data_IF_493401138449
#
_entry.id   IF_493401138449
#
_cell.length_a   1.000
_cell.length_b   1.000
_cell.length_c   1.000
_cell.angle_alpha   90.00
_cell.angle_beta   90.00
_cell.angle_gamma   90.00
#
_symmetry.space_group_name_H-M   'P 1'
#
loop_
_entity.id
_entity.type
_entity.pdbx_description
1 polymer ?
#
# COMPACT_ATOMS: atom_id res chain seq x y z
N UNK A 1 -13.88 27.78 -29.19
CA UNK A 1 -13.06 27.53 -27.80
C UNK A 1 -12.22 25.81 -27.76
N UNK A 2 -13.06 24.93 -28.33
CA UNK A 2 -12.21 23.80 -27.71
C UNK A 2 -11.35 23.05 -29.21
N UNK A 3 -11.36 24.00 -29.84
CA UNK A 3 -10.35 24.17 -31.20
C UNK A 3 -8.55 24.41 -30.71
N UNK A 4 -8.36 25.62 -30.13
CA UNK A 4 -7.43 26.08 -29.86
C UNK A 4 -6.61 25.53 -28.86
N UNK A 5 -6.85 24.55 -28.34
CA UNK A 5 -6.38 23.55 -26.68
C UNK A 5 -6.09 22.50 -27.44
N UNK A 6 -6.50 22.05 -28.51
CA UNK A 6 -6.02 20.71 -29.39
C UNK A 6 -4.98 21.11 -30.11
N UNK A 7 -5.01 22.29 -31.00
CA UNK A 7 -3.52 22.94 -31.92
C UNK A 7 -2.68 23.28 -31.23
N UNK A 8 -2.81 23.88 -29.80
CA UNK A 8 -2.28 23.90 -28.58
C UNK A 8 -1.35 22.76 -28.37
N UNK A 9 -1.76 21.78 -28.06
CA UNK A 9 -1.75 20.08 -27.30
C UNK A 9 -0.68 20.20 -28.42
N UNK A 10 -0.93 19.57 -29.86
CA UNK A 10 -0.57 19.19 -30.72
C UNK A 10 0.58 19.78 -31.74
N UNK A 11 0.62 21.01 -31.47
CA UNK A 11 1.76 22.04 -31.55
C UNK A 11 3.10 21.54 -30.12
N UNK A 12 2.76 21.40 -28.87
CA UNK A 12 3.62 21.25 -28.31
C UNK A 12 3.89 19.41 -28.53
N UNK A 13 3.34 18.94 -28.17
CA UNK A 13 3.73 17.36 -28.57
C UNK A 13 4.42 16.89 -29.63
N UNK A 14 4.36 17.98 -30.58
CA UNK A 14 5.23 17.64 -32.31
C UNK A 14 6.56 18.45 -31.69
N UNK A 15 6.76 19.36 -31.06
CA UNK A 15 8.22 20.31 -31.01
C UNK A 15 8.65 19.54 -29.87
N UNK A 16 8.24 18.82 -28.59
CA UNK A 16 8.94 17.76 -27.61
C UNK A 16 9.36 16.85 -28.77
N UNK A 17 8.67 15.84 -29.31
CA UNK A 17 9.04 15.14 -30.32
C UNK A 17 10.38 14.95 -31.30
N UNK A 18 10.11 16.34 -31.74
CA UNK A 18 11.35 16.55 -32.33
C UNK A 18 12.56 16.35 -31.57
N UNK A 19 12.60 16.79 -30.48
CA UNK A 19 13.62 17.36 -29.24
C UNK A 19 13.89 16.20 -28.48
N UNK A 20 13.50 14.77 -29.07
CA UNK A 20 13.48 13.77 -28.26
C UNK A 20 14.89 13.04 -28.88
N UNK A 21 15.79 12.74 -28.67
CA UNK A 21 17.01 12.04 -29.20
C UNK A 21 16.51 10.27 -29.51
N UNK A 22 16.97 9.77 -30.71
CA UNK A 22 16.44 8.97 -30.84
C UNK A 22 17.30 7.97 -29.91
N UNK A 23 16.12 7.22 -29.50
CA UNK A 23 16.33 5.86 -28.41
C UNK A 23 17.74 4.76 -28.77
N UNK A 24 18.36 4.77 -28.12
CA UNK A 24 19.42 3.63 -28.13
C UNK A 24 18.93 2.81 -28.65
N UNK A 25 19.75 2.57 -29.79
CA UNK A 25 19.51 1.09 -30.64
C UNK A 25 19.82 -0.34 -29.41
N UNK A 26 20.56 -0.15 -28.17
CA UNK A 26 20.83 -1.12 -27.38
C UNK A 26 19.52 -0.92 -25.83
N UNK A 27 18.69 -0.02 -25.89
CA UNK A 27 18.54 0.28 -24.89
C UNK A 27 17.03 -1.02 -24.59
N UNK A 28 17.22 -1.57 -25.49
CA UNK A 28 16.06 -2.60 -25.17
C UNK A 28 16.61 -3.83 -24.61
N UNK A 29 18.07 -4.35 -25.24
CA UNK A 29 19.36 -4.61 -24.63
C UNK A 29 19.87 -4.62 -23.15
N UNK A 30 20.45 -3.27 -23.06
CA UNK A 30 20.51 -2.50 -21.85
C UNK A 30 19.36 -3.15 -20.67
N UNK A 31 18.23 -2.94 -20.64
CA UNK A 31 17.05 -3.65 -19.94
C UNK A 31 17.16 -4.65 -19.95
N UNK A 32 17.64 -5.69 -20.95
CA UNK A 32 16.94 -7.17 -20.66
C UNK A 32 18.62 -7.46 -20.18
N UNK A 33 19.63 -7.10 -20.37
CA UNK A 33 21.12 -7.08 -19.54
C UNK A 33 20.95 -6.86 -17.86
N UNK A 34 20.57 -5.93 -18.14
CA UNK A 34 20.39 -5.21 -16.33
C UNK A 34 19.61 -6.15 -15.54
N UNK A 35 18.05 -6.92 -16.00
CA UNK A 35 17.18 -7.70 -15.55
C UNK A 35 17.81 -8.94 -15.69
N UNK A 36 18.98 -9.73 -16.61
CA UNK A 36 19.31 -11.08 -16.01
C UNK A 36 20.76 -10.86 -14.94
N UNK A 37 21.61 -9.52 -15.12
CA UNK A 37 22.31 -9.05 -13.95
C UNK A 37 21.31 -9.57 -12.57
N UNK A 38 20.78 -9.14 -12.02
CA UNK A 38 19.52 -8.75 -11.01
C UNK A 38 19.34 -10.06 -10.84
N UNK A 39 18.89 -11.16 -11.83
CA UNK A 39 18.10 -12.58 -11.70
C UNK A 39 19.48 -13.12 -11.02
N UNK A 40 20.85 -13.51 -11.45
CA UNK A 40 21.92 -13.75 -11.19
C UNK A 40 22.19 -13.41 -9.77
N UNK A 41 22.19 -11.74 -8.99
CA UNK A 41 22.73 -11.57 -7.96
C UNK A 41 21.34 -11.85 -6.94
N UNK A 42 20.13 -12.33 -7.28
CA UNK A 42 19.55 -12.58 -6.38
C UNK A 42 19.28 -14.09 -6.34
N UNK A 43 20.04 -14.99 -7.35
CA UNK A 43 20.57 -16.92 -6.78
C UNK A 43 21.46 -16.28 -6.48
N UNK A 44 22.79 -16.20 -6.59
CA UNK A 44 23.87 -16.18 -5.85
C UNK A 44 23.89 -15.76 -4.38
N UNK A 45 22.40 -14.71 -3.62
CA UNK A 45 22.32 -14.16 -2.43
C UNK A 45 21.54 -15.40 -2.29
N UNK A 46 20.22 -15.91 -2.35
CA UNK A 46 20.15 -17.56 -1.78
C UNK A 46 20.31 -18.43 -2.38
N UNK A 47 21.72 -19.06 -2.84
CA UNK A 47 22.81 -19.77 -2.50
C UNK A 47 23.38 -19.55 -1.28
N UNK A 48 24.16 -18.53 -0.82
CA UNK A 48 24.90 -18.24 -0.15
C UNK A 48 24.02 -18.45 1.51
N UNK A 49 22.92 -17.92 1.39
CA UNK A 49 21.91 -18.36 2.51
C UNK A 49 21.94 -19.64 2.80
N UNK A 50 21.37 -20.53 1.71
CA UNK A 50 21.09 -22.32 1.68
C UNK A 50 22.32 -22.64 2.62
N UNK A 51 23.45 -22.26 2.09
CA UNK A 51 25.35 -22.49 2.35
C UNK A 51 25.55 -22.31 3.64
N UNK A 52 24.81 -21.42 4.41
CA UNK A 52 25.33 -21.14 5.14
C UNK A 52 24.54 -21.74 6.44
N UNK A 53 23.00 -22.16 6.41
CA UNK A 53 22.05 -22.90 7.08
C UNK A 53 22.66 -24.43 6.99
N UNK A 54 22.93 -24.63 5.90
CA UNK A 54 23.82 -25.84 6.00
C UNK A 54 25.14 -26.14 6.90
N UNK A 55 26.00 -25.18 6.91
CA UNK A 55 27.27 -25.11 7.76
C UNK A 55 26.68 -25.37 9.73
N UNK A 56 25.69 -24.36 9.64
CA UNK A 56 24.89 -24.18 10.98
C UNK A 56 24.21 -25.65 11.67
N UNK A 57 24.23 -26.87 10.55
CA UNK A 57 23.05 -27.66 11.13
C UNK A 57 24.40 -28.93 11.10
N UNK A 58 25.24 -29.11 10.67
CA UNK A 58 26.18 -30.18 10.93
C UNK A 58 26.88 -29.98 11.84
N UNK A 59 27.04 -30.65 12.85
CA UNK A 59 27.52 -32.13 12.86
C UNK A 59 27.58 -32.70 14.90
N UNK A 60 27.29 -33.62 15.06
CA UNK A 60 27.33 -35.38 14.67
C UNK A 60 26.15 -35.97 14.53
N UNK A 61 26.17 -36.43 13.85
CA UNK A 61 25.77 -38.15 13.89
C UNK A 61 26.33 -38.71 13.37
N UNK A 62 27.89 -39.36 13.75
CA UNK A 62 28.70 -40.57 12.57
C UNK A 62 28.28 -42.03 14.14
N UNK A 63 28.18 -42.93 13.52
CA UNK A 63 28.28 -44.15 14.21
C UNK A 63 26.88 -44.80 13.65
N UNK A 64 26.19 -45.43 12.93
CA UNK A 64 25.84 -46.62 12.68
C UNK A 64 25.37 -46.60 11.01
N UNK A 65 25.58 -47.71 10.58
CA UNK A 65 25.05 -48.25 8.76
C UNK A 65 25.90 -48.13 7.63
N UNK A 66 27.25 -48.75 8.22
CA UNK A 66 28.45 -49.10 6.74
C UNK A 66 27.74 -50.80 6.79
N UNK A 67 27.55 -51.46 5.42
CA UNK A 67 27.18 -52.70 5.44
C UNK A 67 25.82 -52.74 4.37
N UNK A 68 25.37 -52.57 3.49
CA UNK A 68 24.71 -53.48 2.23
C UNK A 68 25.29 -52.67 1.25
N UNK A 69 26.30 -53.53 0.23
CA UNK A 69 26.53 -53.40 -1.27
C UNK A 69 24.74 -54.13 -1.87
N UNK A 70 24.24 -53.39 -2.26
CA UNK A 70 22.91 -54.18 -2.92
C UNK A 70 22.85 -53.02 -4.14
N UNK A 71 22.77 -54.01 -5.44
CA UNK A 71 23.16 -53.48 -6.52
C UNK A 71 21.42 -52.86 -6.92
N UNK A 72 21.96 -51.47 -7.92
CA UNK A 72 21.17 -51.10 -7.88
C UNK A 72 19.69 -51.19 -8.30
N UNK A 73 18.53 -51.39 -7.90
CA UNK A 73 17.33 -51.90 -8.40
C UNK A 73 16.67 -50.29 -8.41
N UNK A 74 16.67 -49.85 -10.18
CA UNK A 74 15.95 -48.67 -10.13
C UNK A 74 14.42 -48.47 -9.18
N UNK A 75 14.12 -47.29 -8.27
CA UNK A 75 13.44 -47.70 -7.60
C UNK A 75 11.97 -47.62 -8.52
N UNK A 76 11.06 -48.48 -8.51
CA UNK A 76 10.04 -48.46 -9.15
C UNK A 76 9.16 -47.45 -8.64
N UNK A 77 8.74 -46.99 -10.08
CA UNK A 77 7.39 -45.32 -9.50
C UNK A 77 6.55 -45.79 -8.34
N UNK A 78 7.14 -45.68 -7.35
CA UNK A 78 5.51 -45.64 -6.03
C UNK A 78 4.49 -44.88 -6.76
N UNK A 79 3.56 -45.97 -7.31
CA UNK A 79 1.96 -45.74 -7.20
C UNK A 79 1.62 -44.79 -6.04
N UNK A 80 1.82 -43.28 -5.85
CA UNK A 80 0.79 -43.00 -4.85
C UNK A 80 0.02 -42.25 -5.30
N UNK A 81 -1.33 -42.77 -4.63
CA UNK A 81 -2.32 -42.36 -4.98
C UNK A 81 -2.71 -40.87 -5.49
N UNK A 82 -3.56 -40.65 -6.60
CA UNK A 82 -3.26 -39.17 -6.98
C UNK A 82 -3.89 -38.81 -5.98
N UNK A 83 -3.61 -37.67 -5.72
CA UNK A 83 -3.97 -36.08 -4.75
C UNK A 83 -5.30 -35.69 -4.94
N UNK A 84 -5.99 -36.09 -3.81
CA UNK A 84 -7.57 -35.59 -4.26
C UNK A 84 -7.18 -33.93 -4.71
N UNK A 85 -8.26 -33.24 -5.45
CA UNK A 85 -7.49 -32.19 -6.24
C UNK A 85 -8.40 -31.10 -5.17
N UNK A 86 -7.24 -29.92 -4.87
CA UNK A 86 -7.51 -29.00 -3.68
C UNK A 86 -8.65 -28.22 -4.01
N UNK A 87 -9.37 -27.71 -3.33
CA UNK A 87 -10.73 -27.26 -3.20
C UNK A 87 -10.48 -25.78 -4.00
N UNK A 88 -11.61 -25.75 -5.16
CA UNK A 88 -11.10 -23.89 -5.48
C UNK A 88 -12.36 -23.24 -5.72
N UNK A 89 -11.97 -21.78 -5.00
CA UNK A 89 -13.11 -20.72 -4.93
C UNK A 89 -13.97 -20.90 -6.09
N UNK A 90 -13.86 -21.10 -7.03
CA UNK A 90 -14.78 -21.27 -8.39
C UNK A 90 -15.49 -22.31 -7.92
N UNK A 91 -15.52 -23.37 -7.39
CA UNK A 91 -16.17 -24.66 -7.26
C UNK A 91 -16.80 -24.43 -5.60
N UNK A 92 -16.70 -23.66 -4.99
CA UNK A 92 -17.80 -23.49 -4.33
C UNK A 92 -18.96 -22.61 -4.42
N UNK A 93 -20.19 -23.00 -3.73
CA UNK A 93 -21.84 -22.80 -3.78
C UNK A 93 -21.77 -21.09 -3.30
N UNK A 94 -22.41 -20.36 -4.44
CA UNK A 94 -22.50 -18.98 -3.83
C UNK A 94 -22.68 -18.52 -2.35
N UNK A 95 -22.46 -17.46 -2.18
CA UNK A 95 -22.78 -17.13 -0.76
C UNK A 95 -22.75 -15.98 -0.52
N UNK A 96 -23.34 -15.53 0.91
CA UNK A 96 -24.10 -14.01 1.34
C UNK A 96 -25.09 -13.86 1.59
N UNK A 97 -25.61 -12.98 1.86
CA UNK A 97 -27.02 -13.26 1.95
C UNK A 97 -28.60 -12.51 1.01
N UNK A 98 -27.65 -12.74 -0.45
CA UNK A 98 -28.22 -12.82 -1.78
C UNK A 98 -27.91 -13.97 -2.53
N UNK A 99 -27.32 -15.05 -1.58
CA UNK A 99 -26.85 -16.59 -2.70
C UNK A 99 -28.13 -17.40 -3.02
N UNK A 100 -28.87 -17.11 -1.94
CA UNK A 100 -30.20 -17.59 -2.63
C UNK A 100 -31.24 -17.21 -4.08
N UNK A 101 -30.95 -15.89 -4.20
CA UNK A 101 -31.72 -15.53 -5.17
C UNK A 101 -31.10 -15.64 -6.51
N UNK A 102 -31.53 -17.11 -7.10
CA UNK A 102 -30.80 -17.74 -8.30
C UNK A 102 -31.15 -16.70 -9.52
N UNK A 103 -32.30 -15.62 -9.89
CA UNK A 103 -32.31 -15.09 -10.52
C UNK A 103 -31.69 -13.86 -10.59
N UNK A 104 -31.56 -13.04 -9.54
CA UNK A 104 -30.11 -12.29 -9.35
C UNK A 104 -28.93 -12.32 -9.60
N UNK A 105 -28.44 -13.63 -9.59
CA UNK A 105 -27.19 -14.15 -9.62
C UNK A 105 -27.17 -14.40 -11.03
N UNK A 106 -27.65 -14.87 -12.05
CA UNK A 106 -27.61 -14.83 -13.33
C UNK A 106 -27.28 -13.11 -14.13
N UNK A 107 -28.29 -13.19 -13.60
CA UNK A 107 -28.30 -10.93 -14.31
C UNK A 107 -26.69 -10.81 -14.26
N UNK A 108 -26.49 -10.98 -12.80
CA UNK A 108 -25.11 -10.17 -12.00
C UNK A 108 -23.88 -11.22 -12.62
N UNK A 109 -23.89 -12.56 -13.19
CA UNK A 109 -22.84 -12.94 -13.78
C UNK A 109 -22.48 -12.44 -15.02
N UNK A 110 -23.59 -11.88 -15.85
CA UNK A 110 -23.60 -11.56 -17.31
C UNK A 110 -23.13 -10.23 -17.40
N UNK A 111 -22.81 -8.96 -16.30
CA UNK A 111 -22.35 -8.05 -16.09
C UNK A 111 -21.05 -7.85 -17.04
N UNK A 112 -20.95 -6.60 -17.39
CA UNK A 112 -19.82 -6.02 -18.08
C UNK A 112 -18.15 -6.18 -17.47
N UNK A 113 -17.16 -6.90 -17.59
CA UNK A 113 -15.95 -6.43 -16.92
C UNK A 113 -15.29 -5.49 -17.20
N UNK A 114 -15.72 -4.59 -18.22
CA UNK A 114 -15.17 -3.16 -19.04
C UNK A 114 -15.70 -2.09 -18.57
N UNK A 115 -15.35 -1.13 -17.94
CA UNK A 115 -15.95 0.03 -17.80
C UNK A 115 -16.33 0.80 -19.04
N UNK A 116 -17.68 1.25 -19.12
CA UNK A 116 -17.83 1.97 -20.56
C UNK A 116 -17.48 2.59 -21.19
N UNK A 117 -16.72 3.90 -19.87
CA UNK A 117 -15.92 5.05 -20.32
C UNK A 117 -14.19 4.89 -20.23
N UNK A 118 -13.82 3.54 -20.37
CA UNK A 118 -12.19 3.28 -20.52
C UNK A 118 -12.43 3.22 -22.50
N UNK A 119 -10.94 3.68 -22.84
CA UNK A 119 -11.39 3.84 -24.66
C UNK A 119 -10.39 2.41 -24.68
N UNK A 120 -10.79 1.90 -25.58
CA UNK A 120 -10.43 0.56 -26.63
C UNK A 120 -9.14 0.54 -26.05
N UNK A 121 -7.91 1.36 -26.19
CA UNK A 121 -6.56 1.00 -26.40
C UNK A 121 -6.11 1.00 -25.18
N UNK A 122 -7.05 0.91 -23.43
CA UNK A 122 -6.30 0.51 -22.24
C UNK A 122 -6.76 -0.96 -21.88
N UNK A 123 -7.26 -1.41 -23.08
CA UNK A 123 -7.91 -3.23 -23.05
C UNK A 123 -7.23 -3.96 -23.51
N UNK A 124 -5.79 -3.57 -24.75
CA UNK A 124 -5.20 -4.62 -25.49
C UNK A 124 -4.73 -6.00 -24.59
N UNK A 125 -4.84 -6.13 -23.04
CA UNK A 125 -4.53 -6.97 -22.71
C UNK A 125 -5.73 -7.72 -21.23
N UNK A 126 -6.86 -7.25 -21.38
CA UNK A 126 -7.98 -7.88 -20.62
C UNK A 126 -8.13 -9.27 -21.14
N UNK A 127 -8.19 -10.02 -20.09
CA UNK A 127 -8.90 -11.40 -20.21
C UNK A 127 -10.22 -11.45 -20.86
N UNK A 128 -10.28 -12.54 -21.84
CA UNK A 128 -11.45 -12.58 -22.74
C UNK A 128 -12.09 -13.81 -21.53
N UNK A 129 -13.11 -13.62 -20.66
CA UNK A 129 -13.90 -14.48 -19.63
C UNK A 129 -15.27 -14.16 -19.93
N UNK A 130 -15.58 -15.71 -21.30
CA UNK A 130 -16.93 -16.09 -21.40
C UNK A 130 -17.85 -15.83 -20.65
N UNK A 131 -18.95 -15.15 -20.85
CA UNK A 131 -20.41 -14.88 -20.19
C UNK A 131 -20.62 -15.93 -19.21
N UNK A 132 -20.86 -17.29 -20.32
CA UNK A 132 -21.21 -18.65 -19.36
C UNK A 132 -20.40 -19.35 -18.69
N UNK A 133 -18.94 -19.11 -18.35
CA UNK A 133 -18.49 -19.48 -17.63
C UNK A 133 -18.01 -18.52 -16.14
N UNK A 134 -18.94 -17.95 -16.24
CA UNK A 134 -19.26 -16.48 -15.22
C UNK A 134 -19.43 -17.52 -13.75
N UNK A 135 -19.19 -17.44 -12.62
CA UNK A 135 -20.07 -17.94 -11.59
C UNK A 135 -20.08 -16.74 -10.73
N UNK A 136 -20.81 -16.24 -9.60
CA UNK A 136 -20.75 -15.70 -8.21
C UNK A 136 -20.73 -16.19 -7.43
N UNK A 137 -19.29 -16.16 -6.54
CA UNK A 137 -18.97 -16.59 -5.49
C UNK A 137 -19.17 -15.84 -4.24
N UNK A 138 -19.62 -14.53 -4.56
CA UNK A 138 -20.13 -13.54 -3.12
C UNK A 138 -21.25 -12.67 -3.27
N UNK A 139 -22.23 -12.58 -2.70
CA UNK A 139 -23.49 -11.94 -3.40
C UNK A 139 -23.91 -11.56 -2.01
N UNK A 140 -24.34 -10.12 -1.67
CA UNK A 140 -24.53 -9.65 -0.51
C UNK A 140 -24.48 -8.31 0.21
N UNK A 141 -25.69 -7.49 1.25
CA UNK A 141 -25.25 -6.49 1.02
C UNK A 141 -24.40 -6.16 2.34
N UNK A 142 -22.97 -6.01 2.51
CA UNK A 142 -22.19 -5.14 3.96
C UNK A 142 -22.38 -4.23 4.21
N UNK A 143 -23.16 -3.89 5.37
CA UNK A 143 -23.78 -2.31 5.93
C UNK A 143 -24.79 -1.74 4.95
N UNK A 144 -23.74 -0.68 4.40
CA UNK A 144 -24.39 0.31 3.52
C UNK A 144 -24.37 -0.01 1.95
N UNK A 145 -23.32 -1.00 1.81
CA UNK A 145 -23.02 -1.68 0.57
C UNK A 145 -23.51 -2.62 -0.21
N UNK A 146 -24.19 -2.71 -1.42
CA UNK A 146 -24.52 -3.94 -1.93
C UNK A 146 -23.08 -4.47 -2.57
N UNK A 147 -22.44 -5.62 -2.46
CA UNK A 147 -21.44 -6.19 -3.11
C UNK A 147 -21.97 -7.82 -3.85
N UNK A 148 -20.89 -7.72 -4.93
CA UNK A 148 -21.19 -9.08 -5.76
C UNK A 148 -19.54 -9.46 -5.83
N UNK A 149 -19.32 -10.87 -6.34
CA UNK A 149 -18.00 -10.94 -6.73
C UNK A 149 -18.37 -11.96 -8.09
N UNK A 150 -17.75 -11.72 -8.50
CA UNK A 150 -17.83 -12.84 -10.05
C UNK A 150 -16.54 -13.36 -10.66
N UNK A 151 -16.49 -14.61 -10.88
CA UNK A 151 -15.43 -15.44 -11.06
C UNK A 151 -15.32 -16.06 -12.32
N UNK A 152 -14.56 -15.69 -13.15
CA UNK A 152 -14.59 -16.94 -14.43
C UNK A 152 -13.06 -17.21 -15.15
N UNK A 153 -13.07 -18.57 -15.18
CA UNK A 153 -11.77 -18.82 -16.38
C UNK A 153 -11.45 -18.29 -17.31
N UNK A 154 -10.41 -18.27 -18.10
CA UNK A 154 -10.12 -17.94 -19.50
C UNK A 154 -9.96 -19.01 -20.00
N UNK A 155 -9.87 -18.78 -21.58
CA UNK A 155 -9.52 -19.76 -22.52
C UNK A 155 -8.31 -21.25 -21.98
N UNK A 156 -6.98 -20.29 -21.22
CA UNK A 156 -6.47 -20.90 -20.88
C UNK A 156 -6.72 -21.99 -19.40
N UNK A 157 -7.48 -21.61 -19.10
CA UNK A 157 -7.90 -21.88 -17.88
C UNK A 157 -7.83 -21.26 -16.33
N UNK A 158 -7.01 -20.22 -16.71
CA UNK A 158 -6.71 -19.11 -15.96
C UNK A 158 -7.77 -18.49 -14.83
N UNK A 159 -7.64 -18.04 -13.51
CA UNK A 159 -9.31 -17.42 -13.07
C UNK A 159 -8.97 -16.71 -13.17
N UNK A 160 -10.11 -15.86 -13.11
CA UNK A 160 -10.01 -14.23 -12.98
C UNK A 160 -11.17 -14.00 -12.42
N UNK A 161 -11.19 -12.72 -11.98
CA UNK A 161 -12.48 -12.42 -11.00
C UNK A 161 -13.05 -10.35 -11.44
N UNK A 162 -13.81 -10.38 -10.76
CA UNK A 162 -14.35 -9.12 -11.11
C UNK A 162 -15.40 -8.51 -9.99
N UNK A 163 -15.56 -7.22 -9.25
CA UNK A 163 -15.54 -7.06 -8.35
C UNK A 163 -16.72 -5.73 -8.34
N UNK A 164 -17.89 -6.15 -8.26
CA UNK A 164 -19.06 -5.12 -8.25
C UNK A 164 -19.52 -4.59 -7.10
N UNK A 165 -20.16 -3.52 -6.76
CA UNK A 165 -20.76 -2.60 -5.85
C UNK A 165 -21.36 -1.70 -6.29
N UNK A 166 -22.30 -1.77 -5.28
CA UNK A 166 -23.90 -0.34 -5.30
C UNK A 166 -24.59 -0.19 -3.96
N UNK A 167 -25.38 0.73 -4.49
CA UNK A 167 -25.88 0.84 -3.04
C UNK A 167 -27.09 -0.10 -2.40
N UNK A 168 -27.31 -0.13 -1.57
CA UNK A 168 -28.56 -0.91 -0.97
C UNK A 168 -29.54 -1.52 -1.90
N UNK A 169 -29.84 -2.56 -1.53
CA UNK A 169 -30.97 -3.01 -2.54
C UNK A 169 -30.57 -3.25 -4.29
N UNK A 170 -29.83 -2.69 -4.65
CA UNK A 170 -29.49 -2.42 -6.07
C UNK A 170 -29.55 -3.62 -6.68
N UNK A 171 -30.77 -3.33 -7.98
CA UNK A 171 -30.60 -4.37 -9.04
C UNK A 171 -29.29 -4.41 -9.95
N UNK A 172 -29.63 -5.43 -10.68
CA UNK A 172 -27.46 -5.92 -10.98
C UNK A 172 -27.24 -5.36 -12.02
N UNK A 173 -28.28 -4.46 -12.67
CA UNK A 173 -28.05 -3.42 -13.69
C UNK A 173 -27.72 -2.34 -12.96
N UNK A 174 -27.93 -1.68 -11.54
CA UNK A 174 -27.64 -0.94 -10.77
C UNK A 174 -26.13 -0.94 -10.42
N UNK A 175 -25.52 -2.39 -10.38
CA UNK A 175 -23.73 -2.63 -9.68
C UNK A 175 -22.94 -1.84 -10.82
N UNK A 176 -22.14 -1.02 -10.61
CA UNK A 176 -21.03 -0.88 -10.86
C UNK A 176 -19.86 -1.74 -10.73
N UNK A 177 -18.81 -2.04 -12.07
CA UNK A 177 -17.30 -2.31 -11.61
C UNK A 177 -16.50 -1.73 -10.40
N UNK A 178 -15.64 -2.33 -9.68
CA UNK A 178 -15.73 -2.15 -8.30
C UNK A 178 -13.70 -1.57 -8.68
N UNK A 179 -13.49 -2.67 -8.85
CA UNK A 179 -11.93 -2.59 -8.80
C UNK A 179 -11.61 -3.37 -10.94
N UNK A 180 -10.65 -3.19 -11.60
CA UNK A 180 -10.01 -3.66 -12.33
C UNK A 180 -10.26 -5.09 -11.95
N UNK A 181 -10.46 -5.92 -13.38
CA UNK A 181 -10.32 -7.65 -13.33
C UNK A 181 -8.66 -8.11 -13.45
N UNK A 182 -8.74 -8.54 -12.27
CA UNK A 182 -7.63 -9.82 -12.06
C UNK A 182 -7.35 -11.15 -12.15
N UNK A 183 -6.26 -11.62 -12.13
CA UNK A 183 -6.00 -12.83 -12.58
C UNK A 183 -5.59 -13.45 -10.73
N UNK A 184 -6.30 -14.55 -10.38
CA UNK A 184 -6.40 -15.34 -8.92
C UNK A 184 -5.64 -16.41 -9.22
N UNK A 185 -5.37 -16.42 -7.78
CA UNK A 185 -5.12 -17.60 -7.27
C UNK A 185 -6.70 -18.61 -7.12
N UNK A 186 -6.31 -20.10 -7.18
CA UNK A 186 -8.09 -20.66 -7.06
C UNK A 186 -8.36 -20.91 -5.58
N UNK A 187 -7.01 -21.12 -4.38
CA UNK A 187 -7.36 -21.41 -3.36
C UNK A 187 -7.10 -20.08 -2.50
N UNK A 188 -6.38 -19.09 -2.74
CA UNK A 188 -6.25 -18.43 -1.69
C UNK A 188 -7.48 -17.33 -1.77
N UNK A 189 -7.80 -16.35 -0.40
CA UNK A 189 -8.38 -15.69 -0.14
C UNK A 189 -8.25 -14.42 -1.05
N UNK A 190 -9.43 -13.54 -1.39
CA UNK A 190 -9.33 -12.59 -1.96
C UNK A 190 -10.48 -11.44 -1.08
N UNK A 191 -9.87 -10.30 -1.29
CA UNK A 191 -10.31 -9.34 -0.41
C UNK A 191 -10.79 -7.93 -1.81
N UNK A 192 -11.72 -7.67 -0.87
CA UNK A 192 -12.45 -6.08 -1.93
C UNK A 192 -12.34 -5.09 -0.43
N UNK A 193 -11.84 -3.88 -0.63
CA UNK A 193 -12.25 -3.25 0.18
C UNK A 193 -12.70 -1.55 -0.64
N UNK A 194 -14.41 -1.53 -0.37
CA UNK A 194 -14.90 -0.99 -0.61
C UNK A 194 -15.83 0.53 -0.12
N UNK A 195 -15.22 1.82 -0.48
CA UNK A 195 -15.45 2.66 0.28
C UNK A 195 -15.90 3.68 -0.59
N UNK A 196 -17.30 4.34 -0.50
CA UNK A 196 -18.18 5.46 -0.76
C UNK A 196 -18.00 6.93 -0.32
N UNK A 197 -17.94 6.86 0.96
CA UNK A 197 -18.51 8.47 1.53
C UNK A 197 -17.24 8.08 2.76
N UNK A 198 -17.67 9.38 3.27
CA UNK A 198 -16.34 9.42 4.98
C UNK A 198 -17.29 8.70 6.15
N UNK A 199 -18.36 8.51 5.58
CA UNK A 199 -19.40 7.84 6.86
C UNK A 199 -18.93 6.36 6.84
N UNK A 200 -18.52 5.69 5.90
CA UNK A 200 -17.67 4.17 6.15
C UNK A 200 -17.40 3.57 5.27
N UNK A 201 -17.01 2.30 5.12
CA UNK A 201 -16.40 1.48 4.05
C UNK A 201 -17.08 0.23 4.53
N UNK A 202 -16.75 -0.87 3.36
CA UNK A 202 -16.81 -2.05 3.97
C UNK A 202 -15.34 -3.00 3.46
N UNK A 203 -15.31 -4.23 4.19
CA UNK A 203 -14.62 -5.04 3.77
C UNK A 203 -15.49 -6.24 3.45
N UNK A 204 -15.29 -6.83 2.20
CA UNK A 204 -15.43 -8.27 1.92
C UNK A 204 -14.71 -9.22 2.02
N UNK A 205 -14.58 -10.58 2.31
CA UNK A 205 -13.19 -11.64 1.70
C UNK A 205 -14.19 -12.85 1.81
N UNK A 206 -13.60 -13.40 0.29
CA UNK A 206 -13.80 -14.73 0.15
C UNK A 206 -13.10 -15.72 -0.05
N UNK A 207 -12.95 -16.44 0.94
CA UNK A 207 -11.79 -17.67 1.01
C UNK A 207 -13.02 -18.83 0.72
N UNK A 208 -11.89 -20.65 0.99
CA UNK A 208 -12.42 -21.11 1.10
C UNK A 208 -13.42 -21.49 2.70
N UNK A 209 -14.59 -22.57 2.63
CA UNK A 209 -14.79 -23.50 4.19
C UNK A 209 -13.61 -23.68 5.23
N UNK A 210 -13.80 -22.86 6.15
CA UNK A 210 -12.96 -22.96 7.02
C UNK A 210 -12.11 -21.98 7.63
N UNK A 211 -11.97 -20.64 6.24
CA UNK A 211 -10.96 -19.71 6.72
C UNK A 211 -11.59 -18.98 7.72
N UNK A 212 -10.95 -18.16 8.30
CA UNK A 212 -11.27 -17.14 9.37
C UNK A 212 -10.47 -15.48 9.17
N UNK A 213 -11.16 -15.15 9.23
CA UNK A 213 -10.57 -13.61 8.88
C UNK A 213 -10.82 -12.66 10.02
N UNK A 214 -9.75 -11.54 10.18
CA UNK A 214 -10.24 -10.68 11.18
C UNK A 214 -9.15 -9.64 10.32
N UNK A 215 -9.91 -8.03 10.69
CA UNK A 215 -9.51 -6.60 10.39
C UNK A 215 -8.97 -5.84 11.46
N UNK A 216 -7.66 -5.06 11.53
CA UNK A 216 -7.08 -4.34 12.04
C UNK A 216 -7.92 -3.35 12.08
N UNK A 217 -8.97 -2.73 12.98
CA UNK A 217 -9.91 -1.37 12.92
C UNK A 217 -9.28 -0.51 13.51
N UNK A 218 -8.70 -0.49 14.08
CA UNK A 218 -7.85 0.88 14.82
C UNK A 218 -6.62 0.35 16.05
N UNK A 219 -6.11 1.35 16.48
CA UNK A 219 -4.57 1.17 17.28
C UNK A 219 -5.02 2.32 18.77
N UNK A 220 -5.44 2.07 19.73
CA UNK A 220 -5.11 2.40 20.48
C UNK A 220 -3.77 2.96 21.22
N UNK A 221 -3.82 4.24 21.53
CA UNK A 221 -1.99 4.97 21.89
C UNK A 221 -2.07 5.51 23.26
N UNK A 222 -1.46 5.20 24.14
CA UNK A 222 -0.88 5.35 25.46
C UNK A 222 -0.41 6.83 25.66
N UNK A 223 -0.41 7.00 26.68
CA UNK A 223 0.80 8.21 26.98
C UNK A 223 2.00 8.15 27.14
N UNK A 224 2.43 6.61 27.14
CA UNK A 224 3.50 6.05 27.10
C UNK A 224 4.34 5.60 25.59
N UNK A 225 3.15 6.16 24.61
CA UNK A 225 3.43 5.59 23.09
C UNK A 225 3.09 4.48 22.89
N UNK A 226 2.77 3.96 24.04
CA UNK A 226 2.66 1.98 23.43
C UNK A 226 1.02 1.41 22.71
N UNK A 227 0.94 1.16 21.56
CA UNK A 227 -0.03 0.55 20.74
C UNK A 227 -0.34 -0.28 21.29
N UNK A 228 -2.01 -0.35 21.41
CA UNK A 228 -2.91 -1.40 21.18
C UNK A 228 -3.39 -1.71 19.98
N UNK A 229 -3.37 -3.12 19.17
CA UNK A 229 -4.11 -3.36 17.88
C UNK A 229 -5.45 -3.81 18.41
N UNK A 230 -6.97 -3.17 17.75
CA UNK A 230 -8.06 -3.39 17.44
C UNK A 230 -8.42 -4.41 16.79
N UNK A 231 -8.57 -5.80 16.93
CA UNK A 231 -8.89 -6.19 15.37
C UNK A 231 -9.86 -7.19 16.08
N UNK A 232 -10.93 -6.63 14.80
CA UNK A 232 -12.51 -7.24 15.07
C UNK A 232 -12.64 -8.56 13.78
N UNK A 233 -13.67 -9.59 14.20
CA UNK A 233 -13.40 -10.93 13.38
C UNK A 233 -14.46 -10.25 12.01
N UNK A 234 -13.64 -10.84 10.59
CA UNK A 234 -15.26 -10.54 9.59
C UNK A 234 -15.89 -11.88 10.00
N UNK A 235 -17.20 -11.51 9.84
CA UNK A 235 -18.19 -12.74 9.90
C UNK A 235 -18.57 -13.53 8.55
N UNK A 236 -17.72 -15.03 8.43
CA UNK A 236 -17.65 -15.72 7.35
C UNK A 236 -18.01 -17.00 6.84
N UNK A 237 -19.55 -16.61 6.68
CA UNK A 237 -19.96 -18.49 7.30
C UNK A 237 -19.52 -19.16 5.65
N UNK A 238 -19.43 -20.12 5.76
CA UNK A 238 -19.03 -21.03 4.53
C UNK A 238 -17.75 -20.23 3.75
N UNK A 239 -17.16 -19.62 4.77
CA UNK A 239 -15.86 -18.90 4.23
C UNK A 239 -15.36 -17.45 3.06
N UNK A 240 -16.82 -17.14 3.26
CA UNK A 240 -16.97 -15.68 3.06
C UNK A 240 -18.33 -14.78 3.58
N UNK A 241 -17.97 -13.07 3.77
CA UNK A 241 -18.58 -12.46 4.26
C UNK A 241 -17.94 -11.16 4.44
N UNK A 242 -18.32 -10.29 5.52
CA UNK A 242 -17.84 -8.74 5.59
C UNK A 242 -17.98 -8.02 6.37
N UNK A 243 -17.27 -7.12 6.68
CA UNK A 243 -17.35 -5.84 7.84
C UNK A 243 -17.86 -4.81 7.39
N UNK A 244 -18.80 -4.27 8.11
CA UNK A 244 -19.29 -2.65 7.86
C UNK A 244 -18.32 -2.21 8.99
N UNK A 245 -17.62 -1.10 8.08
CA UNK A 245 -15.87 -0.01 9.29
C UNK A 245 -16.69 1.64 9.11
N UNK A 246 -16.57 1.92 10.44
CA UNK A 246 -16.58 3.05 10.66
C UNK A 246 -15.18 3.94 9.94
N UNK A 247 -15.78 5.22 9.61
CA UNK A 247 -14.61 6.80 9.87
C UNK A 247 -14.16 6.04 8.29
N UNK A 248 -12.91 7.53 7.78
CA UNK A 248 -12.63 7.33 6.76
C UNK A 248 -11.86 6.65 6.06
N UNK A 249 -12.08 6.49 4.20
CA UNK A 249 -12.20 5.09 3.44
C UNK A 249 -10.95 4.97 3.05
N UNK A 250 -10.05 5.44 3.72
CA UNK A 250 -8.77 5.30 3.40
C UNK A 250 -7.59 4.13 4.23
N UNK A 251 -7.34 3.34 3.29
CA UNK A 251 -7.09 1.73 3.27
C UNK A 251 -5.88 2.29 4.13
N UNK A 252 -4.85 2.99 4.51
CA UNK A 252 -3.62 3.16 4.95
C UNK A 252 -3.70 2.63 6.20
N UNK A 253 -2.69 1.38 6.65
CA UNK A 253 -2.13 0.72 8.08
C UNK A 253 -4.25 -0.32 8.51
N UNK A 254 -4.57 -0.68 7.34
CA UNK A 254 -5.50 -1.65 7.35
C UNK A 254 -4.83 -2.83 6.90
N UNK A 255 -4.66 -3.77 8.11
CA UNK A 255 -3.87 -5.02 8.44
C UNK A 255 -5.43 -6.13 8.01
N UNK A 256 -5.30 -6.99 6.84
CA UNK A 256 -6.09 -8.06 6.88
C UNK A 256 -5.74 -9.40 7.17
N UNK A 257 -5.69 -10.12 8.51
CA UNK A 257 -5.48 -11.54 8.44
C UNK A 257 -6.50 -12.39 7.99
N UNK A 258 -6.08 -13.78 7.32
CA UNK A 258 -6.89 -14.51 6.67
C UNK A 258 -5.73 -15.63 6.94
N UNK A 259 -6.60 -16.80 7.97
CA UNK A 259 -6.10 -17.95 8.73
C UNK A 259 -7.15 -19.23 8.22
N UNK A 260 -6.27 -20.06 7.65
CA UNK A 260 -7.06 -21.74 7.72
C UNK A 260 -6.13 -23.12 8.66
N UNK A 261 -7.13 -23.56 9.51
CA UNK A 261 -6.75 -24.38 9.97
C UNK A 261 -5.51 -23.57 11.09
N UNK A 262 -5.72 -22.32 11.37
CA UNK A 262 -4.94 -21.59 12.55
C UNK A 262 -3.76 -20.69 11.57
N UNK A 263 -3.49 -21.34 10.22
CA UNK A 263 -1.89 -21.38 9.42
C UNK A 263 -2.66 -19.49 8.72
N UNK A 264 -1.54 -18.42 8.55
CA UNK A 264 -1.77 -17.65 7.77
C UNK A 264 -1.87 -17.84 6.25
N UNK A 265 -2.78 -17.69 5.80
CA UNK A 265 -2.75 -17.52 4.43
C UNK A 265 -2.42 -15.96 3.42
N UNK A 266 -2.36 -15.97 2.84
CA UNK A 266 -2.00 -14.83 1.66
C UNK A 266 -3.08 -14.33 1.41
N UNK A 267 -3.60 -13.28 1.97
CA UNK A 267 -4.69 -12.52 1.01
C UNK A 267 -4.67 -11.54 -0.04
N UNK A 268 -4.84 -11.85 -1.40
CA UNK A 268 -4.86 -10.65 -2.03
C UNK A 268 -6.16 -9.38 -2.04
N UNK A 269 -5.58 -8.13 -1.56
CA UNK A 269 -6.68 -7.04 -1.35
C UNK A 269 -7.01 -6.37 -2.34
N UNK A 270 -7.78 -6.16 -3.27
CA UNK A 270 -8.73 -5.46 -3.97
C UNK A 270 -8.99 -4.24 -3.92
N UNK A 271 -8.97 -2.88 -3.68
CA UNK A 271 -9.05 -1.95 -3.68
C UNK A 271 -9.48 -0.62 -4.43
N UNK A 272 -11.01 -0.58 -4.08
CA UNK A 272 -11.85 0.32 -4.58
C UNK A 272 -12.15 1.70 -3.53
N UNK A 273 -11.37 2.89 -3.84
CA UNK A 273 -11.83 4.32 -3.87
C UNK A 273 -12.42 5.11 -4.75
N UNK A 274 -13.60 5.11 -4.60
CA UNK A 274 -14.15 6.23 -5.41
C UNK A 274 -13.49 7.48 -6.13
N UNK A 275 -13.05 7.89 -6.96
CA UNK A 275 -11.87 8.79 -7.21
C UNK A 275 -12.83 10.10 -7.55
N UNK A 276 -13.89 10.30 -7.90
CA UNK A 276 -14.60 11.65 -7.84
C UNK A 276 -14.93 11.81 -6.92
N UNK A 277 -14.99 11.58 -5.91
CA UNK A 277 -15.60 12.03 -4.19
C UNK A 277 -14.44 12.52 -3.11
N UNK A 278 -13.30 11.75 -3.62
CA UNK A 278 -12.09 12.63 -2.82
C UNK A 278 -11.09 13.44 -3.21
N UNK A 279 -10.89 13.35 -4.66
CA UNK A 279 -10.19 14.49 -5.16
C UNK A 279 -9.79 15.71 -4.64
N UNK A 280 -11.20 16.10 -4.48
CA UNK A 280 -10.91 17.47 -4.22
C UNK A 280 -11.54 17.82 -2.86
N UNK A 281 -11.23 17.07 -1.89
CA UNK A 281 -11.72 17.47 -0.25
C UNK A 281 -10.33 18.46 0.02
N UNK A 282 -10.31 19.31 0.66
CA UNK A 282 -9.60 20.23 1.42
C UNK A 282 -9.25 19.47 2.94
N UNK A 283 -7.70 19.27 3.09
CA UNK A 283 -7.58 18.46 4.55
C UNK A 283 -7.28 19.64 5.18
N UNK A 284 -8.44 19.67 6.44
CA UNK A 284 -7.98 19.92 8.00
C UNK A 284 -6.33 19.96 8.25
N UNK A 285 -5.85 20.67 8.42
CA UNK A 285 -4.57 20.59 8.51
C UNK A 285 -3.89 21.74 9.46
N UNK A 286 -3.79 22.07 10.78
CA UNK A 286 -3.10 23.48 11.42
C UNK A 286 -1.63 23.76 10.61
N UNK A 287 -1.80 24.85 10.20
CA UNK A 287 -0.11 24.83 9.67
C UNK A 287 0.39 26.11 10.06
N UNK A 288 0.77 26.47 11.69
CA UNK A 288 1.18 27.53 12.46
C UNK A 288 2.18 28.10 11.97
N UNK A 289 3.08 27.27 11.31
CA UNK A 289 4.56 27.87 10.38
C UNK A 289 4.19 28.18 8.60
N UNK A 290 3.31 28.52 8.60
CA UNK A 290 2.47 28.93 6.93
C UNK A 290 3.67 28.21 5.73
N UNK A 291 3.36 26.90 5.95
CA UNK A 291 4.42 25.94 5.34
C UNK A 291 3.16 25.24 3.93
N UNK A 292 1.96 25.47 4.17
CA UNK A 292 0.90 24.67 3.00
C UNK A 292 1.41 25.44 1.73
N UNK A 293 1.48 26.65 1.56
CA UNK A 293 1.66 27.12 0.11
C UNK A 293 3.37 26.43 -0.58
N UNK A 294 3.76 25.90 -0.19
CA UNK A 294 5.05 25.27 -0.06
C UNK A 294 5.02 23.69 -1.21
N UNK A 295 3.77 22.97 -0.90
CA UNK A 295 3.22 21.56 -1.26
C UNK A 295 2.26 21.53 -2.23
N UNK A 296 1.83 20.19 -2.52
CA UNK A 296 0.77 19.96 -3.01
C UNK A 296 -0.28 19.60 -2.50
N UNK A 297 -1.21 20.10 -2.60
CA UNK A 297 -2.65 19.76 -1.55
C UNK A 297 -2.43 18.01 -1.54
N UNK A 298 -2.60 17.29 -2.66
CA UNK A 298 -2.13 15.91 -2.74
C UNK A 298 -1.35 15.62 -1.54
N UNK A 299 -0.15 15.77 -1.66
CA UNK A 299 1.08 14.67 -1.38
C UNK A 299 0.56 15.39 0.50
N UNK A 300 -0.11 16.27 0.63
CA UNK A 300 -0.46 16.80 2.19
C UNK A 300 -1.25 16.00 2.55
N UNK A 301 -2.48 15.87 1.96
CA UNK A 301 -4.00 15.00 2.05
C UNK A 301 -3.30 12.95 2.47
N UNK A 302 -2.66 13.06 1.28
CA UNK A 302 -2.12 11.61 1.13
C UNK A 302 -1.34 11.35 2.67
N UNK A 303 -0.54 12.24 2.89
CA UNK A 303 0.67 12.31 4.50
C UNK A 303 -0.73 12.21 5.85
N UNK A 304 -1.58 12.94 5.81
CA UNK A 304 -2.46 13.22 6.53
C UNK A 304 -3.44 11.32 6.74
N UNK A 305 -4.19 11.36 5.71
CA UNK A 305 -5.05 10.27 5.08
C UNK A 305 -4.09 9.08 6.01
N UNK A 306 -2.71 8.70 5.66
CA UNK A 306 -2.08 7.78 5.80
C UNK A 306 -1.91 7.36 7.76
N UNK A 307 -1.38 8.93 8.45
CA UNK A 307 -1.06 8.97 9.46
C UNK A 307 -2.66 8.19 10.14
N UNK A 308 -3.50 9.29 9.91
CA UNK A 308 -5.05 9.19 10.47
C UNK A 308 -5.81 7.46 9.97
N UNK A 309 -5.40 7.12 9.13
CA UNK A 309 -6.09 5.82 7.97
C UNK A 309 -4.90 5.03 9.31
N UNK A 310 -3.89 5.07 9.54
CA UNK A 310 -3.48 3.95 10.10
C UNK A 310 -3.64 3.59 11.78
N UNK A 311 -4.22 4.60 12.53
CA UNK A 311 -4.62 4.71 13.87
C UNK A 311 -6.31 4.40 14.09
N UNK A 312 -7.17 5.32 12.90
CA UNK A 312 -8.37 5.02 13.36
C UNK A 312 -8.85 5.55 14.61
N UNK A 313 -8.67 6.53 15.01
CA UNK A 313 -9.46 7.49 15.85
C UNK A 313 -10.40 7.94 15.47
N UNK A 314 -11.29 8.13 15.92
CA UNK A 314 -12.55 9.20 15.26
C UNK A 314 -11.62 10.33 15.36
N UNK A 315 -11.90 10.61 13.62
CA UNK A 315 -11.19 11.78 12.98
C UNK A 315 -11.16 13.06 13.33
N UNK A 316 -12.02 13.37 14.33
CA UNK A 316 -12.59 14.75 15.16
C UNK A 316 -11.34 14.66 16.18
N UNK A 317 -10.84 13.85 16.80
CA UNK A 317 -9.79 13.88 17.55
C UNK A 317 -8.80 13.68 17.38
N UNK A 318 -8.18 13.62 15.91
CA UNK A 318 -6.88 13.87 15.62
C UNK A 318 -6.91 15.52 15.37
N UNK A 319 -5.71 15.82 15.34
CA UNK A 319 -5.85 18.03 14.70
C UNK A 319 -4.37 17.52 14.11
N UNK A 320 -4.32 17.15 13.20
CA UNK A 320 -2.78 17.06 12.53
C UNK A 320 -2.18 18.58 12.07
N UNK A 321 -0.88 18.58 12.21
CA UNK A 321 -0.17 19.77 12.44
C UNK A 321 1.24 19.95 11.18
N UNK A 322 0.96 20.50 10.04
CA UNK A 322 1.97 20.62 8.82
C UNK A 322 3.43 20.99 9.88
N UNK A 323 4.28 20.01 9.70
CA UNK A 323 5.70 20.15 10.35
C UNK A 323 6.09 20.65 9.64
N UNK A 324 6.85 19.89 8.86
CA UNK A 324 7.85 20.75 7.75
C UNK A 324 7.19 20.45 6.17
N UNK A 325 8.10 21.37 5.12
CA UNK A 325 6.95 20.98 4.14
C UNK A 325 8.51 21.98 3.17
N UNK A 326 8.80 21.01 2.00
CA UNK A 326 9.71 21.86 1.12
C UNK A 326 9.51 21.06 -0.35
N UNK A 327 10.11 22.04 -1.65
CA UNK A 327 10.27 21.56 -2.38
C UNK A 327 11.70 20.98 -2.44
N UNK A 328 12.09 19.69 -2.96
CA UNK A 328 13.58 19.20 -3.10
C UNK A 328 14.53 19.98 -4.09
N UNK A 329 13.77 20.69 -4.92
CA UNK A 329 14.56 21.64 -5.32
C UNK A 329 14.94 20.85 -7.43
N UNK A 330 16.00 21.19 -7.65
CA UNK A 330 16.51 20.86 -8.65
C UNK A 330 16.74 19.57 -9.62
N UNK A 331 16.97 18.76 -8.67
CA UNK A 331 17.82 17.70 -8.23
C UNK A 331 17.40 16.58 -9.31
N UNK A 332 17.68 15.69 -10.34
CA UNK A 332 17.54 14.86 -11.44
C UNK A 332 16.34 14.02 -10.81
N UNK A 333 15.23 14.45 -11.51
CA UNK A 333 13.74 14.00 -10.71
C UNK A 333 13.33 14.62 -9.11
N UNK A 334 13.43 16.20 -9.23
CA UNK A 334 13.09 17.11 -8.25
C UNK A 334 11.56 16.61 -7.32
N UNK A 335 11.41 16.91 -6.45
CA UNK A 335 10.38 16.70 -5.42
C UNK A 335 9.52 16.93 -4.47
N UNK A 336 8.63 17.09 -3.90
CA UNK A 336 8.13 17.22 -2.80
C UNK A 336 8.19 16.83 -1.57
N UNK A 337 8.18 17.19 -0.17
CA UNK A 337 8.41 16.95 0.53
C UNK A 337 7.39 16.74 1.88
N UNK A 338 6.13 16.69 2.44
CA UNK A 338 5.59 16.99 3.65
C UNK A 338 5.89 15.63 5.13
N UNK A 339 6.22 16.54 6.03
CA UNK A 339 6.07 16.14 7.29
C UNK A 339 4.79 16.18 7.80
N UNK A 340 4.06 15.72 8.43
CA UNK A 340 2.69 15.89 8.98
C UNK A 340 3.02 15.10 10.97
N UNK A 341 2.14 15.78 11.28
CA UNK A 341 2.21 14.92 12.93
C UNK A 341 0.79 15.01 13.75
N UNK A 342 0.38 14.37 14.51
CA UNK A 342 -0.51 14.55 15.46
C UNK A 342 -0.58 14.42 16.84
N UNK A 343 -1.06 14.49 17.87
CA UNK A 343 -1.37 14.41 18.92
C UNK A 343 -2.21 13.52 19.35
N UNK A 344 -1.97 12.66 20.00
CA UNK A 344 -3.49 11.61 20.21
C UNK A 344 -4.33 12.06 21.82
N UNK A 345 -5.32 11.75 21.84
CA UNK A 345 -5.97 12.67 23.42
C UNK A 345 -5.13 11.26 24.76
N UNK A 346 -4.48 10.74 24.48
CA UNK A 346 -3.30 10.27 25.19
C UNK A 346 -2.47 11.44 25.75
N UNK A 347 -2.32 12.71 24.85
CA UNK A 347 -1.09 13.33 24.76
C UNK A 347 0.80 12.70 23.90
N UNK A 348 0.56 11.26 23.48
CA UNK A 348 1.27 10.56 22.93
C UNK A 348 1.23 11.50 21.67
N UNK A 349 2.29 11.23 20.80
CA UNK A 349 2.61 11.98 19.37
C UNK A 349 2.80 10.75 18.08
N UNK A 350 2.73 11.01 17.19
CA UNK A 350 2.94 10.13 15.63
C UNK A 350 3.41 11.14 14.77
N UNK A 351 4.38 10.58 13.49
CA UNK A 351 4.57 11.77 12.84
C UNK A 351 4.56 10.86 11.05
N UNK A 352 4.29 11.66 10.63
CA UNK A 352 4.30 10.80 9.14
C UNK A 352 5.19 11.80 7.88
N UNK A 353 6.40 11.33 7.45
CA UNK A 353 6.72 12.28 6.00
C UNK A 353 6.52 11.59 4.99
N UNK A 354 5.80 12.28 3.79
CA UNK A 354 5.74 11.79 2.53
C UNK A 354 6.44 12.42 1.85
N UNK A 355 7.03 11.98 0.79
CA UNK A 355 8.06 12.13 -0.47
C UNK A 355 6.88 11.90 -1.68
N UNK A 356 7.19 12.52 -2.62
CA UNK A 356 6.92 12.53 -4.23
C UNK A 356 7.86 13.16 -4.95
N UNK A 357 7.84 12.59 -6.12
CA UNK A 357 9.05 12.65 -7.42
C UNK A 357 7.89 12.17 -9.03
N UNK A 358 8.50 12.88 -9.56
CA UNK A 358 8.50 12.80 -11.02
C UNK A 358 8.81 11.46 -11.42
N UNK A 359 8.45 10.54 -11.95
CA UNK A 359 9.20 9.54 -13.00
C UNK A 359 9.48 10.13 -13.83
N UNK A 360 10.71 9.56 -14.53
CA UNK A 360 11.56 10.08 -16.05
C UNK A 360 10.52 9.26 -17.27
N UNK A 361 9.52 9.37 -16.67
CA UNK A 361 8.51 8.50 -18.08
C UNK A 361 7.56 9.67 -18.58
N UNK A 362 7.14 9.09 -20.10
CA UNK A 362 5.84 10.54 -20.77
C UNK A 362 4.78 10.67 -20.18
N UNK A 363 4.31 9.57 -19.48
CA UNK A 363 2.63 9.50 -18.82
C UNK A 363 3.57 9.78 -16.90
N UNK A 364 3.00 11.42 -17.17
CA UNK A 364 2.87 12.26 -16.11
C UNK A 364 2.32 11.47 -14.56
N UNK A 365 3.68 10.39 -14.19
CA UNK A 365 3.20 9.47 -12.83
C UNK A 365 4.74 9.80 -11.89
N UNK A 366 4.03 10.02 -10.94
CA UNK A 366 4.57 10.59 -9.46
C UNK A 366 4.96 9.42 -8.97
N UNK A 367 6.00 8.87 -8.28
CA UNK A 367 6.39 7.63 -7.31
C UNK A 367 6.10 8.75 -5.64
N UNK A 368 6.14 8.26 -4.56
CA UNK A 368 5.98 8.62 -3.68
C UNK A 368 6.41 7.62 -2.61
N UNK A 369 6.81 8.17 -1.50
CA UNK A 369 7.55 7.25 -0.02
C UNK A 369 7.12 7.59 0.88
N UNK A 370 6.76 7.02 1.68
CA UNK A 370 5.65 7.44 3.06
C UNK A 370 6.86 6.77 4.24
N UNK A 371 6.88 7.23 4.97
CA UNK A 371 8.15 6.30 6.68
C UNK A 371 6.66 7.12 7.76
N UNK A 372 6.35 6.51 8.08
CA UNK A 372 5.79 6.73 9.69
C UNK A 372 6.57 6.38 10.75
N UNK A 373 6.64 7.14 11.78
CA UNK A 373 7.27 6.86 12.85
C UNK A 373 6.05 6.08 14.05
N UNK A 374 7.14 5.43 15.17
CA UNK A 374 6.22 4.91 15.95
C UNK A 374 5.58 6.51 16.99
N UNK A 375 4.50 6.01 17.91
CA UNK A 375 3.99 6.74 18.53
C UNK A 375 5.25 7.68 19.69
N UNK A 376 5.68 8.52 19.83
CA UNK A 376 6.41 9.36 20.90
C UNK A 376 5.45 9.23 22.42
N UNK A 377 6.14 9.01 23.53
CA UNK A 377 5.42 9.51 25.08
C UNK A 377 4.85 10.82 24.71
N UNK A 378 3.99 11.02 25.55
CA UNK A 378 3.58 12.42 25.81
C UNK A 378 4.51 13.20 26.65
N UNK A 379 4.15 14.69 26.06
CA UNK A 379 5.39 15.65 26.99
C UNK A 379 5.35 16.97 26.38
N UNK A 380 6.43 17.06 25.92
CA UNK A 380 6.82 18.64 25.28
C UNK A 380 5.29 18.42 24.10
N UNK A 381 5.00 19.66 23.76
CA UNK A 381 3.84 19.76 22.40
C UNK A 381 4.98 19.73 20.84
N UNK A 382 4.04 19.08 20.39
CA UNK A 382 4.24 19.05 19.16
C UNK A 382 5.53 20.02 18.57
N UNK A 383 5.14 21.01 18.37
CA UNK A 383 5.82 22.07 17.82
C UNK A 383 7.32 22.78 18.70
N UNK A 384 6.84 22.24 20.10
CA UNK A 384 8.68 22.57 20.65
C UNK A 384 9.19 21.20 21.08
N UNK A 385 8.87 20.10 20.42
CA UNK A 385 9.68 19.04 20.28
C UNK A 385 10.38 18.74 18.97
N UNK A 386 11.59 18.34 19.23
CA UNK A 386 12.58 17.97 17.66
C UNK A 386 12.33 16.45 17.41
N UNK A 387 11.77 16.59 15.84
CA UNK A 387 11.41 15.55 15.11
C UNK A 387 12.06 15.91 14.05
N UNK A 388 12.79 14.47 13.84
CA UNK A 388 13.59 14.00 12.77
C UNK A 388 13.07 12.90 11.67
N UNK A 389 12.33 12.95 10.56
CA UNK A 389 12.04 11.64 10.00
C UNK A 389 13.06 11.74 8.46
N UNK A 390 13.40 10.65 8.09
CA UNK A 390 14.40 10.15 6.95
C UNK A 390 13.12 8.79 6.13
N UNK A 391 13.57 9.52 4.97
CA UNK A 391 12.90 8.66 3.79
C UNK A 391 14.52 7.91 2.54
N UNK A 392 14.14 7.42 2.34
CA UNK A 392 15.48 7.20 1.10
C UNK A 392 15.51 8.33 -0.21
N UNK A 393 14.76 9.32 0.25
CA UNK A 393 15.07 10.68 -0.49
C UNK A 393 14.90 11.95 -0.09
N UNK A 394 14.57 11.81 1.85
CA UNK A 394 14.99 13.86 1.93
C UNK A 394 14.71 13.21 3.87
N UNK A 395 15.25 14.22 4.40
CA UNK A 395 15.17 13.97 5.67
C UNK A 395 14.28 15.32 5.99
N UNK A 396 13.06 15.28 7.14
CA UNK A 396 12.70 16.52 7.24
C UNK A 396 12.84 16.47 8.81
N UNK A 397 13.15 17.90 9.54
CA UNK A 397 12.80 18.25 10.79
C UNK A 397 11.91 19.58 10.99
N UNK A 398 11.27 18.73 12.32
CA UNK A 398 10.94 20.43 12.88
C UNK A 398 11.04 20.61 14.61
N UNK A 399 11.35 21.41 15.04
CA UNK A 399 11.95 21.43 16.14
C UNK A 399 11.28 22.70 16.76
N UNK A 400 11.52 23.62 18.20
CA UNK A 400 10.94 24.58 18.41
C UNK A 400 11.10 25.91 17.40
N UNK A 401 10.18 27.05 17.22
CA UNK A 401 9.89 27.81 16.38
C UNK A 401 11.15 28.87 16.81
N UNK A 402 12.45 29.09 17.84
CA UNK A 402 13.77 29.37 17.87
C UNK A 402 14.72 28.94 16.80
N UNK A 403 14.32 27.24 16.65
CA UNK A 403 15.25 26.75 16.03
C UNK A 403 15.60 27.73 14.20
N UNK A 404 16.95 27.62 14.48
CA UNK A 404 16.84 27.90 12.68
C UNK A 404 17.94 27.50 12.49
N UNK A 405 19.25 26.55 12.63
CA UNK A 405 19.58 25.79 12.20
C UNK A 405 19.57 23.86 12.69
N UNK A 406 19.36 22.59 12.20
CA UNK A 406 19.99 21.56 12.34
C UNK A 406 20.81 21.06 11.82
N UNK A 407 21.54 20.50 12.86
CA UNK A 407 23.10 19.24 12.40
C UNK A 407 22.39 18.38 12.60
N UNK A 408 22.76 17.55 11.45
CA UNK A 408 22.68 16.28 11.24
C UNK A 408 24.18 15.26 11.64
N UNK A 409 23.96 14.76 12.41
CA UNK A 409 24.73 13.55 12.74
C UNK A 409 24.56 12.02 12.81
N UNK A 410 26.49 11.83 12.68
CA UNK A 410 26.50 10.61 12.38
C UNK A 410 26.21 9.54 14.21
N UNK A 411 26.54 8.48 13.88
CA UNK A 411 26.28 7.84 15.43
C UNK A 411 27.97 7.86 16.22
N UNK A 412 28.84 8.62 15.56
CA UNK A 412 29.97 8.68 16.05
C UNK A 412 30.19 10.49 16.33
N UNK A 413 28.97 11.40 16.56
CA UNK A 413 28.71 12.46 16.54
C UNK A 413 29.00 13.33 15.41
N UNK A 414 29.67 12.60 14.59
CA UNK A 414 30.85 13.42 12.96
C UNK A 414 29.06 14.25 12.57
N UNK A 415 29.23 15.46 12.43
CA UNK A 415 28.32 16.17 11.86
C UNK A 415 28.44 16.22 9.72
N UNK A 416 27.66 16.07 9.40
CA UNK A 416 27.92 15.70 7.98
C UNK A 416 26.90 16.83 7.38
N UNK A 417 26.19 16.80 7.48
CA UNK A 417 25.49 17.81 7.14
C UNK A 417 24.58 19.46 7.87
N UNK A 418 24.17 20.08 7.36
CA UNK A 418 23.58 20.94 8.42
C UNK A 418 21.87 21.27 6.98
N UNK A 419 21.01 21.60 8.19
CA UNK A 419 19.04 21.72 7.71
C UNK A 419 19.42 22.95 7.90
N UNK A 420 18.66 24.25 6.89
CA UNK A 420 18.34 24.97 7.48
C UNK A 420 16.55 25.08 7.62
N UNK A 421 16.76 26.27 8.91
CA UNK A 421 15.21 26.18 9.89
C UNK A 421 14.28 27.38 9.24
N UNK A 422 13.38 27.55 9.02
CA UNK A 422 12.43 28.27 9.08
C UNK A 422 11.52 28.23 9.83
N UNK A 423 11.09 28.95 11.04
CA UNK A 423 10.23 28.96 12.27
C UNK A 423 10.22 27.73 13.17
N UNK A 424 11.56 26.82 12.60
CA UNK A 424 11.81 25.35 13.26
C UNK A 424 11.90 23.93 12.34
N UNK A 425 11.49 25.22 11.18
CA UNK A 425 11.13 23.54 10.43
C UNK A 425 11.75 23.40 8.64
N UNK A 426 12.40 22.17 8.59
CA UNK A 426 13.32 22.05 7.72
C UNK A 426 13.19 20.74 7.11
N UNK A 427 13.86 20.88 5.53
CA UNK A 427 14.11 19.57 4.91
C UNK A 427 14.91 19.65 3.72
N UNK A 428 15.73 18.49 3.69
CA UNK A 428 16.77 18.43 2.52
C UNK A 428 16.90 17.39 1.96
N UNK A 429 17.48 16.85 0.93
CA UNK A 429 17.78 15.76 0.28
C UNK A 429 18.48 14.79 1.04
N UNK A 430 18.38 13.92 1.31
CA UNK A 430 18.39 12.29 1.88
C UNK A 430 20.14 12.00 1.28
N UNK A 431 20.82 12.29 1.71
CA UNK A 431 21.95 11.52 1.26
C UNK A 431 22.53 10.65 2.33
N UNK A 432 23.36 9.63 1.59
CA UNK A 432 24.05 9.00 2.41
C UNK A 432 25.38 8.99 2.88
N UNK A 433 25.84 8.23 4.31
CA UNK A 433 25.62 7.41 5.35
C UNK A 433 24.33 7.50 6.17
N UNK A 434 22.96 6.62 6.45
CA UNK A 434 22.25 6.66 7.81
C UNK A 434 22.77 7.74 8.73
N UNK A 435 21.73 9.28 9.43
CA UNK A 435 21.70 9.55 9.99
C UNK A 435 21.62 9.47 11.50
N UNK A 436 22.02 9.43 12.18
CA UNK A 436 21.62 8.82 13.32
C UNK A 436 20.76 9.64 14.76
N UNK A 437 21.37 10.89 14.46
CA UNK A 437 20.41 12.20 15.45
C UNK A 437 20.42 13.34 15.06
N UNK A 438 19.50 14.17 15.08
CA UNK A 438 19.74 15.44 14.50
C UNK A 438 19.83 16.33 16.10
N UNK A 439 20.72 17.52 15.56
CA UNK A 439 20.67 18.30 17.13
C UNK A 439 19.91 19.89 16.16
N UNK A 440 18.90 20.59 17.15
CA UNK A 440 18.69 21.57 16.71
C UNK A 440 19.16 23.05 17.93
N UNK A 441 19.52 24.19 16.80
CA UNK A 441 20.38 25.11 17.17
C UNK A 441 19.80 26.69 17.00
N UNK A 442 19.43 27.41 18.05
CA UNK A 442 18.74 28.85 17.69
C UNK A 442 19.97 29.84 16.70
N UNK A 443 19.60 30.68 16.64
CA UNK A 443 20.25 31.88 16.14
C UNK A 443 21.89 32.60 16.95
N UNK A 444 22.24 32.17 17.94
CA UNK A 444 22.91 32.30 19.35
C UNK A 444 24.23 30.70 19.11
N UNK A 445 23.24 29.72 18.00
CA UNK A 445 24.48 28.57 18.53
C UNK A 445 24.48 27.91 19.75
N UNK A 446 23.56 28.32 20.42
CA UNK A 446 22.71 27.36 21.68
C UNK A 446 21.89 26.43 21.33
N UNK A 447 21.94 25.03 21.50
CA UNK A 447 21.69 23.89 21.26
C UNK A 447 19.72 23.83 22.44
N UNK A 448 18.93 23.87 21.31
CA UNK A 448 17.60 24.01 22.04
C UNK A 448 16.62 22.97 21.94
N UNK A 449 17.41 21.86 20.94
CA UNK A 449 16.85 20.20 21.51
C UNK A 449 17.85 19.36 20.41
N UNK A 450 17.13 17.81 21.08
CA UNK A 450 18.00 16.83 20.03
C UNK A 450 16.78 15.44 20.04
N UNK A 451 17.51 14.66 18.83
CA UNK A 451 16.03 13.59 18.60
C UNK A 451 17.08 12.83 17.53
N UNK A 452 16.39 11.37 18.03
CA UNK A 452 17.02 10.68 17.08
C UNK A 452 16.01 10.79 15.38
N UNK A 453 17.16 10.20 14.66
CA UNK A 453 16.40 10.04 13.29
C UNK A 453 15.42 8.96 13.25
N UNK A 454 14.17 8.73 12.67
CA UNK A 454 13.58 8.06 12.49
C UNK A 454 12.85 8.04 11.40
N UNK A 455 13.05 6.15 10.68
CA UNK A 455 13.45 6.03 9.29
C UNK A 455 14.39 5.95 8.52
N UNK A 456 14.43 5.11 7.76
CA UNK A 456 15.67 5.05 6.79
C UNK A 456 16.37 3.59 6.45
#
# INVERSE_FOLDING_TARGET
>A
MRSDLEDRLRRGLRATADDVPPAPYDLADRVRSRARRQRRTRLVATAAAAAAALVLVGVPVAVSGLVAEDRGQPAAPADRPPLDPLPSLYDQPTRGSLAGDTAWLREVAVLGWVPPDLPATAFAELPEVPPDSRRVAFAGDVGDTRVAFVLGPDQRGSLHGAWFTGPPGAAPGGLSLATSVGQLSRTDPISLWAARDDDGAVLVVVGLPGDEARALTGRDVTATGEVTERWEPVPMPGGAGGLALDGPPWPAGLQLEVRRDGRPQPAVAAWTVYPDELVDRPVDVADPRGLRGRVGEELLRSAVESLVGSYRPPTAELAPTLLAAADLGDSPGGGTAVLVGVTFPSGATATALATQWPLVDPVQSSSSELTMTDPAPAGAPLLDRVVAVATGRALAVSGPGTGVRAEVLLADGTVTTTVPLVAGAGVEPYVPPAPATVRVLDASGAVVGEAPVQGG
#
